data_IF_765851392663
#
_entry.id   IF_765851392663
#
_cell.length_a   1.000
_cell.length_b   1.000
_cell.length_c   1.000
_cell.angle_alpha   90.00
_cell.angle_beta   90.00
_cell.angle_gamma   90.00
#
_symmetry.space_group_name_H-M   'P 1'
#
loop_
_entity.id
_entity.type
_entity.pdbx_description
1 polymer ?
#
# COMPACT_ATOMS: atom_id res chain seq x y z
N UNK A 1 -6.25 -10.06 -12.91
CA UNK A 1 -5.60 -10.29 -11.44
C UNK A 1 -5.15 -11.44 -10.91
N UNK A 2 -4.03 -12.38 -10.57
CA UNK A 2 -3.98 -13.66 -10.41
C UNK A 2 -4.12 -13.99 -8.85
N UNK A 3 -4.08 -13.11 -8.16
CA UNK A 3 -3.98 -13.07 -6.38
C UNK A 3 -4.94 -11.88 -5.98
N UNK A 4 -6.09 -12.48 -5.43
CA UNK A 4 -6.93 -11.35 -4.76
C UNK A 4 -6.45 -9.97 -3.93
N UNK A 5 -5.89 -10.04 -4.05
CA UNK A 5 -5.04 -8.39 -3.60
C UNK A 5 -5.78 -7.43 -3.75
N UNK A 6 -6.45 -6.20 -2.84
CA UNK A 6 -7.15 -4.84 -3.00
C UNK A 6 -5.81 -4.39 -2.91
N UNK A 7 -6.04 -3.31 -3.74
CA UNK A 7 -5.13 -2.11 -4.37
C UNK A 7 -5.44 -0.90 -3.41
N UNK A 8 -4.78 -0.08 -3.05
CA UNK A 8 -5.55 1.34 -2.66
C UNK A 8 -4.57 2.73 -3.35
N UNK A 9 -5.33 3.53 -3.66
CA UNK A 9 -4.27 4.46 -4.48
C UNK A 9 -4.08 5.48 -3.28
N UNK A 10 -2.87 5.73 -2.84
CA UNK A 10 -2.39 6.56 -2.09
C UNK A 10 -1.89 7.88 -2.66
N UNK A 11 -2.28 8.96 -2.97
CA UNK A 11 -1.67 10.13 -3.32
C UNK A 11 -0.87 11.15 -2.16
N UNK A 12 0.25 11.63 -3.11
CA UNK A 12 1.31 12.28 -2.35
C UNK A 12 1.24 13.44 -1.41
N UNK A 13 -0.48 14.55 -2.22
CA UNK A 13 -0.49 15.40 -1.73
C UNK A 13 -1.41 14.71 -0.43
N UNK A 14 -2.03 13.30 0.03
CA UNK A 14 -2.85 13.49 0.93
C UNK A 14 -2.23 13.84 2.27
N UNK A 15 -2.61 14.72 3.31
CA UNK A 15 -1.90 14.46 4.63
C UNK A 15 -1.85 13.32 5.49
N UNK A 16 -0.61 13.48 6.35
CA UNK A 16 -0.06 12.11 7.28
C UNK A 16 -1.65 11.72 7.74
N UNK A 17 -2.76 12.29 8.50
CA UNK A 17 -3.53 12.20 9.20
C UNK A 17 -4.86 11.41 8.48
N UNK A 18 -5.10 11.87 6.68
CA UNK A 18 -5.66 11.05 5.72
C UNK A 18 -5.07 9.46 5.54
N UNK A 19 -3.81 9.65 5.27
CA UNK A 19 -2.98 8.14 5.14
C UNK A 19 -3.10 7.46 6.78
N UNK A 20 -3.48 7.68 7.43
CA UNK A 20 -3.29 7.40 8.52
C UNK A 20 -4.86 6.52 9.18
N UNK A 21 -5.61 7.19 8.66
CA UNK A 21 -6.97 6.99 8.69
C UNK A 21 -7.51 5.59 7.46
N UNK A 22 -6.48 5.92 6.29
CA UNK A 22 -7.08 4.49 5.21
C UNK A 22 -6.22 3.69 5.73
N UNK A 23 -5.07 3.80 6.27
CA UNK A 23 -4.26 2.76 6.11
C UNK A 23 -5.03 1.87 7.42
N UNK A 24 -5.49 2.07 8.54
CA UNK A 24 -6.03 1.34 9.42
C UNK A 24 -7.04 1.01 9.24
N UNK A 25 -8.27 1.65 8.28
CA UNK A 25 -8.97 1.70 8.16
C UNK A 25 -9.44 0.46 7.01
N UNK A 26 -8.49 -0.02 6.51
CA UNK A 26 -7.90 -1.35 5.79
C UNK A 26 -7.20 -1.77 6.12
N UNK A 27 -6.78 -1.99 7.30
CA UNK A 27 -5.55 -2.38 7.73
C UNK A 27 -4.80 -2.58 6.99
N UNK A 28 -4.03 -1.65 5.99
CA UNK A 28 -3.12 -1.65 5.04
C UNK A 28 -1.83 -2.01 5.98
N UNK A 29 -0.83 -3.01 5.33
CA UNK A 29 -0.22 -3.52 6.08
C UNK A 29 1.00 -3.17 4.99
N UNK A 30 1.11 -3.22 3.85
CA UNK A 30 2.21 -2.95 2.71
C UNK A 30 1.89 -1.62 2.14
N UNK A 31 3.10 -1.02 1.61
CA UNK A 31 2.59 0.31 1.12
C UNK A 31 4.14 0.33 -0.20
N UNK A 32 3.69 0.47 -2.00
CA UNK A 32 4.78 0.45 -2.23
C UNK A 32 4.96 2.14 -2.88
N UNK A 33 6.44 2.41 -2.90
CA UNK A 33 6.61 3.82 -2.79
C UNK A 33 7.30 4.36 -3.48
N UNK A 34 8.02 5.33 -4.07
CA UNK A 34 9.29 5.50 -4.13
C UNK A 34 10.28 6.34 -3.26
N UNK A 35 11.43 6.21 -2.97
CA UNK A 35 12.45 6.25 -2.53
C UNK A 35 12.49 7.97 -1.59
N UNK A 36 11.56 8.69 -2.26
CA UNK A 36 11.43 10.27 -1.94
C UNK A 36 10.03 10.56 -0.37
N UNK A 37 9.47 9.15 -0.57
CA UNK A 37 8.55 9.07 0.55
C UNK A 37 8.92 8.37 1.71
N UNK A 38 9.92 7.93 1.75
CA UNK A 38 10.34 6.39 2.63
C UNK A 38 10.43 7.12 3.99
N UNK A 39 11.38 8.71 4.25
CA UNK A 39 11.33 9.27 5.47
C UNK A 39 9.77 9.68 5.81
N UNK A 40 8.95 10.33 5.11
CA UNK A 40 7.75 10.28 5.24
C UNK A 40 7.20 9.55 6.23
N UNK A 41 7.34 7.99 5.60
CA UNK A 41 6.57 7.01 6.26
C UNK A 41 7.15 6.74 7.96
N UNK A 42 8.60 7.01 7.74
CA UNK A 42 9.21 6.88 8.93
C UNK A 42 8.71 7.64 9.98
N UNK A 43 8.43 9.15 9.93
CA UNK A 43 7.81 9.77 10.64
C UNK A 43 7.02 9.74 10.91
N UNK A 44 5.75 9.50 10.31
CA UNK A 44 4.18 9.19 10.63
C UNK A 44 4.40 8.16 11.56
N UNK A 45 5.30 6.85 11.37
CA UNK A 45 4.99 5.77 12.27
C UNK A 45 5.52 6.33 13.85
N UNK A 46 6.79 7.20 13.54
CA UNK A 46 7.25 8.08 14.90
C UNK A 46 5.81 8.64 15.64
N UNK A 47 5.30 8.97 15.06
CA UNK A 47 4.21 9.96 15.80
C UNK A 47 2.94 8.92 15.72
N UNK A 48 2.74 7.15 15.50
CA UNK A 48 2.26 6.54 15.89
C UNK A 48 1.14 6.54 14.78
N UNK A 49 1.16 7.21 13.81
CA UNK A 49 0.74 7.07 12.43
C UNK A 49 0.90 5.42 11.76
N UNK A 50 0.14 5.32 10.87
CA UNK A 50 -0.11 3.97 10.11
C UNK A 50 0.80 2.80 10.71
N UNK A 51 -0.05 2.89 12.05
CA UNK A 51 0.92 1.49 13.07
C UNK A 51 0.42 0.37 12.33
N UNK A 52 -0.75 0.15 11.59
CA UNK A 52 -0.94 -1.58 10.38
C UNK A 52 0.17 -1.41 9.47
N UNK A 53 0.76 -0.56 9.02
CA UNK A 53 2.51 -0.53 8.02
C UNK A 53 3.35 -1.62 8.59
N UNK A 54 3.60 -2.39 8.09
CA UNK A 54 4.79 -3.55 8.67
C UNK A 54 6.12 -3.82 7.18
N UNK A 55 5.23 -3.23 6.10
CA UNK A 55 6.58 -3.26 4.88
C UNK A 55 6.40 -1.84 4.08
N UNK A 56 7.75 -1.92 3.44
CA UNK A 56 7.64 -0.73 2.18
C UNK A 56 8.25 -1.42 1.00
N UNK A 57 7.81 -1.24 0.20
CA UNK A 57 8.44 -1.44 -0.83
C UNK A 57 8.99 -0.49 -2.08
N UNK A 58 10.18 -0.20 -2.25
CA UNK A 58 10.57 1.05 -2.79
C UNK A 58 11.13 1.09 -4.07
N UNK A 59 9.98 1.41 -4.98
CA UNK A 59 10.59 1.32 -6.70
C UNK A 59 12.13 1.49 -7.02
N UNK A 60 12.78 2.49 -6.39
CA UNK A 60 13.91 2.81 -5.99
C UNK A 60 15.05 2.00 -5.53
N UNK A 61 16.29 2.01 -5.57
CA UNK A 61 17.65 1.63 -4.78
C UNK A 61 17.56 1.76 -3.79
N UNK A 62 17.39 1.26 -2.37
CA UNK A 62 17.25 1.76 -1.16
C UNK A 62 18.85 1.85 -0.46
N UNK A 63 18.91 3.10 0.00
CA UNK A 63 20.30 3.46 1.59
C UNK A 63 20.47 2.14 2.38
N UNK A 64 21.12 1.66 2.60
CA UNK A 64 21.41 0.97 4.05
C UNK A 64 20.94 1.98 5.13
N UNK A 65 21.28 3.39 5.18
CA UNK A 65 20.60 4.02 6.58
C UNK A 65 18.79 4.23 6.09
N UNK A 66 18.05 3.78 5.42
CA UNK A 66 17.19 4.15 5.41
C UNK A 66 16.43 2.56 5.74
N UNK A 67 16.64 1.53 5.39
CA UNK A 67 16.70 0.01 5.76
C UNK A 67 16.77 0.19 7.26
N UNK A 68 17.83 0.59 8.15
CA UNK A 68 17.88 0.38 9.45
C UNK A 68 16.73 1.50 10.55
N UNK A 69 16.78 2.55 9.82
CA UNK A 69 15.59 3.70 10.55
C UNK A 69 14.38 3.14 10.12
N UNK A 70 13.71 2.19 8.78
CA UNK A 70 12.67 1.90 8.99
C UNK A 70 12.42 0.48 9.81
N UNK A 71 13.62 -0.25 10.10
CA UNK A 71 13.62 -1.21 11.40
C UNK A 71 13.25 -1.12 12.57
N UNK A 72 14.07 0.06 12.78
CA UNK A 72 13.84 0.56 13.96
C UNK A 72 12.51 1.45 14.30
N UNK A 73 11.48 1.50 13.42
CA UNK A 73 9.91 2.29 13.36
C UNK A 73 8.87 0.64 13.35
N UNK A 74 9.81 -0.49 13.18
CA UNK A 74 9.04 -1.71 13.15
C UNK A 74 9.00 -2.20 11.81
N UNK A 75 9.33 -1.36 10.46
CA UNK A 75 8.76 -2.03 9.33
C UNK A 75 9.92 -2.70 8.49
N UNK A 76 9.71 -3.58 7.59
CA UNK A 76 10.91 -4.02 6.64
C UNK A 76 10.73 -3.11 4.99
N UNK A 77 11.61 -2.69 5.10
CA UNK A 77 11.70 -2.11 3.42
C UNK A 77 12.67 -3.04 2.73
N UNK A 78 12.32 -3.62 1.70
CA UNK A 78 12.97 -4.10 0.49
C UNK A 78 12.67 -3.21 -0.88
N UNK A 79 13.49 -3.60 -1.94
CA UNK A 79 13.58 -2.89 -3.19
C UNK A 79 12.71 -3.62 -4.35
N UNK A 80 11.89 -3.00 -4.81
CA UNK A 80 10.58 -3.76 -5.68
C UNK A 80 11.41 -4.66 -6.65
N UNK A 81 12.47 -4.50 -6.98
CA UNK A 81 13.63 -5.74 -7.79
C UNK A 81 13.79 -6.75 -6.63
N UNK A 82 14.20 -7.01 -5.91
CA UNK A 82 14.17 -8.33 -4.68
C UNK A 82 12.87 -9.19 -4.79
N UNK A 83 11.60 -8.20 -4.73
CA UNK A 83 10.62 -8.86 -4.63
C UNK A 83 10.10 -9.29 -5.93
N UNK A 84 10.25 -8.71 -7.20
CA UNK A 84 10.21 -9.63 -8.83
C UNK A 84 11.31 -10.78 -8.47
N UNK A 85 12.33 -10.47 -8.26
CA UNK A 85 13.46 -11.73 -8.04
C UNK A 85 12.72 -12.74 -6.75
N UNK A 86 12.13 -12.62 -6.15
CA UNK A 86 11.76 -13.87 -5.07
C UNK A 86 10.13 -14.16 -6.47
N UNK A 87 9.40 -13.61 -6.49
CA UNK A 87 8.56 -13.98 -7.57
C UNK A 87 8.69 -15.01 -8.52
N UNK A 88 10.28 -14.67 -9.23
CA UNK A 88 10.16 -15.77 -10.18
C UNK A 88 10.43 -17.09 -9.60
N UNK A 89 10.95 -17.15 -8.71
CA UNK A 89 11.03 -18.79 -8.19
C UNK A 89 9.94 -19.18 -7.34
N UNK A 90 9.15 -18.54 -7.23
CA UNK A 90 7.94 -19.19 -6.44
C UNK A 90 6.62 -19.27 -7.31
N UNK A 91 6.29 -20.78 -7.15
CA UNK A 91 5.53 -21.97 -7.59
C UNK A 91 4.31 -22.24 -6.93
N UNK A 92 3.83 -21.10 -6.23
CA UNK A 92 2.41 -20.63 -5.59
C UNK A 92 1.42 -20.90 -6.92
N UNK A 93 0.68 -21.79 -6.67
CA UNK A 93 -0.50 -22.14 -7.98
C UNK A 93 -1.22 -20.32 -7.61
N UNK A 94 -1.51 -19.42 -8.73
CA UNK A 94 -2.39 -18.41 -9.04
C UNK A 94 -3.71 -18.80 -8.39
N UNK A 95 -4.73 -18.09 -7.39
CA UNK A 95 -5.79 -17.63 -6.76
C UNK A 95 -6.31 -17.01 -8.19
N UNK A 96 -7.77 -17.85 -8.79
CA UNK A 96 -8.68 -17.19 -9.71
C UNK A 96 -9.57 -16.01 -9.07
N UNK A 97 -9.82 -15.00 -8.99
CA UNK A 97 -10.25 -14.06 -9.12
C UNK A 97 -11.82 -14.35 -8.93
N UNK A 98 -12.87 -13.73 -8.47
CA UNK A 98 -14.18 -13.68 -8.93
C UNK A 98 -14.67 -12.90 -8.88
N UNK A 99 -15.37 -12.53 -10.10
CA UNK A 99 -16.32 -11.03 -10.42
C UNK A 99 -16.49 -10.15 -9.46
N UNK A 100 -17.37 -10.43 -7.91
CA UNK A 100 -17.32 -9.51 -7.02
C UNK A 100 -16.28 -9.55 -6.13
N UNK A 101 -15.19 -9.55 -6.37
CA UNK A 101 -13.98 -9.45 -4.77
C UNK A 101 -13.74 -8.06 -5.70
N UNK A 102 -12.66 -7.57 -4.55
CA UNK A 102 -12.78 -5.88 -4.85
C UNK A 102 -11.28 -5.82 -4.86
N UNK A 103 -10.66 -5.60 -6.52
CA UNK A 103 -9.61 -5.27 -6.90
C UNK A 103 -8.94 -4.14 -6.49
N UNK A 104 -9.59 -3.16 -6.37
CA UNK A 104 -9.67 -1.87 -5.81
C UNK A 104 -10.33 -1.40 -4.64
N UNK A 105 -9.77 -0.33 -3.93
CA UNK A 105 -10.91 0.80 -2.90
C UNK A 105 -9.87 2.08 -3.31
N UNK A 106 -11.24 2.55 -3.68
CA UNK A 106 -10.68 4.31 -4.58
C UNK A 106 -11.16 5.25 -3.05
N UNK A 107 -10.56 5.74 -2.31
CA UNK A 107 -10.82 7.15 -1.66
C UNK A 107 -10.86 8.39 -2.29
N UNK A 108 -12.03 9.30 -1.90
CA UNK A 108 -12.47 10.47 -2.45
C UNK A 108 -12.76 11.09 -1.57
N UNK A 109 -12.19 12.55 -1.77
CA UNK A 109 -12.51 13.69 -0.62
C UNK A 109 -14.20 13.75 -0.56
N UNK A 110 -14.50 13.48 0.74
CA UNK A 110 -16.03 13.44 0.86
C UNK A 110 -16.49 14.86 1.37
N UNK A 111 -17.51 15.40 0.83
CA UNK A 111 -17.62 16.67 0.85
C UNK A 111 -18.18 16.86 2.57
N UNK A 112 -18.32 16.02 3.75
CA UNK A 112 -18.13 16.18 4.72
C UNK A 112 -16.69 15.77 5.68
N UNK A 113 -15.64 16.45 4.93
CA UNK A 113 -14.65 16.20 5.63
C UNK A 113 -13.60 14.69 5.47
N UNK A 114 -14.29 13.78 6.06
CA UNK A 114 -13.75 12.17 6.01
C UNK A 114 -13.68 11.71 5.03
N UNK A 115 -12.56 11.62 4.13
CA UNK A 115 -12.21 10.21 2.80
C UNK A 115 -13.17 9.12 3.31
N UNK A 116 -13.95 8.95 2.01
CA UNK A 116 -14.80 7.73 1.37
C UNK A 116 -14.50 7.15 0.78
N UNK A 117 -13.96 5.61 1.45
CA UNK A 117 -13.69 4.78 0.34
C UNK A 117 -14.56 4.14 -0.60
N UNK A 118 -14.51 3.81 -1.67
CA UNK A 118 -15.20 3.09 -2.76
C UNK A 118 -14.73 1.98 -2.84
N UNK A 119 -15.28 0.48 -2.97
CA UNK A 119 -15.10 -0.60 -3.30
C UNK A 119 -15.73 -0.68 -4.48
N UNK A 120 -14.43 -1.13 -5.56
CA UNK A 120 -14.96 -1.59 -6.66
C UNK A 120 -14.50 -2.88 -7.25
N UNK A 121 -15.87 -3.41 -7.68
CA UNK A 121 -15.42 -4.87 -8.26
C UNK A 121 -14.98 -5.27 -9.33
N UNK A 122 -14.45 -6.38 -9.68
CA UNK A 122 -13.78 -6.92 -11.07
C UNK A 122 -15.18 -6.31 -12.08
N UNK A 123 -16.55 -6.60 -11.65
CA UNK A 123 -17.55 -5.98 -12.85
C UNK A 123 -17.82 -4.80 -13.01
N UNK A 124 -17.79 -4.13 -11.57
CA UNK A 124 -17.42 -2.43 -12.32
C UNK A 124 -16.50 -1.88 -12.82
N UNK A 125 -15.13 -2.82 -13.13
CA UNK A 125 -13.98 -2.63 -13.74
C UNK A 125 -14.27 -2.51 -14.96
N UNK A 126 -14.45 -3.67 -15.78
CA UNK A 126 -15.09 -4.11 -16.75
C UNK A 126 -16.24 -3.64 -17.20
N UNK A 127 -16.96 -2.82 -16.68
CA UNK A 127 -18.33 -2.41 -17.13
C UNK A 127 -18.41 -0.95 -17.23
N UNK A 128 -17.03 -0.46 -17.38
CA UNK A 128 -16.52 0.77 -17.21
C UNK A 128 -15.23 1.03 -18.61
N UNK A 129 -14.97 -0.03 -18.97
CA UNK A 129 -13.68 -0.30 -20.13
C UNK A 129 -14.43 -0.02 -21.44
#
# INVERSE_FOLDING_TARGET
>A
MYFTFTTIGIFDSMGAEAVDFITKQTELACIFTEQAYIEKIIAMKKDKLATTVKNLVSYDPVKPADVEACQAVGITLVEYSYVIEQGTNDTTPFRKCKQDDYPIFSYTSGTTGDSKGVKLTHTNLLSSA
#
